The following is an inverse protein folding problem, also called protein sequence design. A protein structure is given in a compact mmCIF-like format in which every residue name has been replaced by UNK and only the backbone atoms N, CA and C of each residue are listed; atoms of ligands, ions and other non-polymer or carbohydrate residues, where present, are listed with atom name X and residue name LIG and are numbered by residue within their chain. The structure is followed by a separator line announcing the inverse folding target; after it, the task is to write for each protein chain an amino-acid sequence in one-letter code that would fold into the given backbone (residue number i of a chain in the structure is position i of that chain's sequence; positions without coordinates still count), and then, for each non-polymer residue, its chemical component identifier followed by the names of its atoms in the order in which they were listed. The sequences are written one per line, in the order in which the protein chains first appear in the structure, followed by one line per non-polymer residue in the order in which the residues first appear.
data_IF_215346403527
#
_entry.id   IF_215346403527
#
_cell.length_a   1.000
_cell.length_b   1.000
_cell.length_c   1.000
_cell.angle_alpha   90.00
_cell.angle_beta   90.00
_cell.angle_gamma   90.00
#
_symmetry.space_group_name_H-M   'P 1'
#
loop_
_entity.id
_entity.type
_entity.pdbx_description
1 polymer ?
#
# COMPACT_ATOMS: atom_id res chain seq x y z
N UNK A 1 0.60 4.30 16.20
CA UNK A 1 1.54 4.01 16.73
C UNK A 1 1.39 2.51 16.16
N UNK A 2 1.90 1.98 15.26
CA UNK A 2 1.72 0.53 14.86
C UNK A 2 3.20 0.15 14.73
N UNK A 3 4.20 -0.21 16.26
CA UNK A 3 5.51 -0.97 16.18
C UNK A 3 5.68 -2.45 16.13
N UNK A 4 5.42 -2.46 14.35
CA UNK A 4 5.31 -4.36 14.14
C UNK A 4 6.77 -4.62 13.33
N UNK A 5 8.00 -5.04 13.78
CA UNK A 5 8.90 -5.97 13.24
C UNK A 5 9.36 -5.87 11.37
N UNK A 6 9.60 -4.02 11.64
CA UNK A 6 10.60 -3.97 10.28
C UNK A 6 12.04 -4.74 11.10
N UNK A 7 12.45 -6.18 10.71
CA UNK A 7 13.50 -6.08 10.94
C UNK A 7 14.29 -7.81 11.02
N UNK A 8 13.50 -8.61 11.43
CA UNK A 8 14.76 -10.24 11.85
C UNK A 8 13.16 -11.26 11.63
N UNK A 9 11.92 -11.10 10.61
CA UNK A 9 10.99 -12.21 10.87
C UNK A 9 11.47 -13.18 9.33
N UNK A 10 11.38 -14.81 9.61
CA UNK A 10 12.08 -15.60 8.10
C UNK A 10 11.15 -14.97 7.21
N UNK A 11 11.83 -14.91 5.66
CA UNK A 11 11.08 -14.37 4.27
C UNK A 11 10.23 -15.01 4.22
N UNK A 12 9.89 -16.26 4.91
CA UNK A 12 8.48 -17.27 4.45
C UNK A 12 7.65 -16.40 5.23
N UNK A 13 7.54 -16.21 6.64
CA UNK A 13 6.70 -15.08 6.75
C UNK A 13 6.42 -13.89 7.05
N UNK A 14 7.04 -13.12 6.41
CA UNK A 14 7.12 -12.01 5.48
C UNK A 14 6.43 -11.96 4.22
N UNK A 15 6.90 -12.72 3.01
CA UNK A 15 6.09 -13.20 2.50
C UNK A 15 4.61 -13.59 2.71
N UNK A 16 4.15 -14.86 3.71
CA UNK A 16 2.85 -14.86 4.06
C UNK A 16 1.69 -13.17 4.62
N UNK A 17 2.60 -12.87 4.85
CA UNK A 17 1.84 -11.29 6.06
C UNK A 17 1.84 -10.05 4.43
N UNK A 18 2.67 -10.29 3.57
CA UNK A 18 2.05 -9.14 2.22
C UNK A 18 0.90 -10.06 1.79
N UNK A 19 0.99 -11.27 1.35
CA UNK A 19 -0.04 -12.17 0.77
C UNK A 19 -1.15 -12.06 1.59
N UNK A 20 -1.72 -11.72 2.62
CA UNK A 20 -2.90 -11.77 3.71
C UNK A 20 -3.15 -10.12 3.36
N UNK A 21 -2.32 -9.44 3.43
CA UNK A 21 -2.68 -8.23 3.38
C UNK A 21 -3.05 -7.82 2.07
N UNK A 22 -2.29 -8.25 0.74
CA UNK A 22 -3.08 -8.10 -0.48
C UNK A 22 -4.43 -8.52 -0.53
N UNK A 23 -4.57 -9.88 -0.42
CA UNK A 23 -6.11 -10.63 -0.32
C UNK A 23 -6.70 -9.69 0.62
N UNK A 24 -6.51 -9.12 1.93
CA UNK A 24 -7.33 -8.24 2.54
C UNK A 24 -7.51 -6.65 1.54
N UNK A 25 -6.70 -6.45 1.44
CA UNK A 25 -6.86 -5.48 -0.12
C UNK A 25 -8.24 -5.57 -0.68
N UNK A 26 -7.98 -6.78 -1.56
CA UNK A 26 -8.58 -7.13 -2.48
C UNK A 26 -10.13 -7.23 -2.13
N UNK A 27 -10.40 -7.82 -1.08
CA UNK A 27 -12.08 -7.56 -0.42
C UNK A 27 -12.08 -6.39 -0.21
N UNK A 28 -11.51 -5.50 0.53
CA UNK A 28 -12.11 -4.09 0.60
C UNK A 28 -12.39 -3.10 -0.50
N UNK A 29 -11.39 -3.81 -1.33
CA UNK A 29 -12.07 -3.23 -3.33
C UNK A 29 -13.26 -3.43 -3.60
N UNK A 30 -13.73 -4.81 -3.53
CA UNK A 30 -15.09 -5.54 -3.56
C UNK A 30 -15.88 -5.02 -2.93
N UNK A 31 -15.67 -4.62 -1.77
CA UNK A 31 -16.53 -4.36 -0.60
C UNK A 31 -16.77 -3.03 -0.92
N UNK A 32 -16.05 -2.13 -1.63
CA UNK A 32 -16.33 -0.75 -1.74
C UNK A 32 -16.82 -0.61 -3.01
N UNK A 33 -16.47 -1.21 -4.08
CA UNK A 33 -17.66 -1.36 -5.29
C UNK A 33 -18.73 -1.55 -5.06
N UNK A 34 -19.21 -2.63 -4.14
CA UNK A 34 -20.82 -3.06 -3.83
C UNK A 34 -21.39 -1.54 -2.93
N UNK A 35 -20.60 -1.07 -2.32
CA UNK A 35 -20.77 -0.08 -1.29
C UNK A 35 -21.06 1.52 -2.45
N UNK A 36 -20.13 1.89 -3.17
CA UNK A 36 -20.08 2.49 -4.37
C UNK A 36 -21.80 2.08 -4.94
N UNK A 37 -21.98 1.10 -5.41
CA UNK A 37 -23.20 0.66 -6.60
C UNK A 37 -24.42 1.36 -5.58
N UNK A 38 -24.13 1.22 -4.47
CA UNK A 38 -25.40 1.78 -3.42
C UNK A 38 -25.66 3.02 -3.42
N UNK A 39 -24.66 3.42 -2.74
CA UNK A 39 -24.64 5.26 -2.57
C UNK A 39 -24.79 5.86 -4.01
N UNK A 40 -24.47 5.46 -5.10
CA UNK A 40 -24.92 5.79 -6.38
C UNK A 40 -26.36 5.64 -6.89
N UNK A 41 -27.11 4.37 -6.41
CA UNK A 41 -28.58 4.63 -6.68
C UNK A 41 -29.51 5.15 -5.82
N UNK A 42 -28.69 5.47 -4.43
CA UNK A 42 -29.65 6.29 -3.10
C UNK A 42 -29.62 7.72 -3.85
N UNK A 43 -28.50 8.19 -4.40
CA UNK A 43 -28.43 9.39 -4.94
C UNK A 43 -28.67 9.69 -5.98
N UNK A 44 -28.49 8.89 -7.31
CA UNK A 44 -29.56 8.96 -8.52
C UNK A 44 -31.08 9.03 -8.19
N UNK A 45 -31.80 7.85 -6.98
CA UNK A 45 -33.26 8.46 -6.54
C UNK A 45 -33.41 9.84 -6.10
N UNK A 46 -32.49 10.43 -5.09
CA UNK A 46 -32.51 11.83 -4.37
C UNK A 46 -32.83 12.69 -5.63
N UNK A 47 -31.70 12.78 -7.16
CA UNK A 47 -31.75 13.96 -7.87
C UNK A 47 -32.73 13.29 -9.01
N UNK A 48 -33.50 12.33 -9.28
CA UNK A 48 -34.38 12.06 -9.94
C UNK A 48 -36.01 12.97 -8.91
N UNK A 49 -35.96 12.40 -7.80
CA UNK A 49 -36.85 13.25 -7.17
C UNK A 49 -36.90 14.68 -6.87
N UNK A 50 -35.62 15.37 -6.87
CA UNK A 50 -35.68 16.67 -6.93
C UNK A 50 -35.52 17.90 -8.28
N UNK A 51 -36.08 16.48 -9.72
CA UNK A 51 -36.09 17.51 -10.63
C UNK A 51 -37.68 17.25 -10.69
N UNK A 52 -38.23 16.47 -9.94
CA UNK A 52 -39.95 16.81 -9.66
C UNK A 52 -40.31 17.79 -9.08
N UNK A 53 -39.25 18.41 -8.33
CA UNK A 53 -39.55 19.90 -7.18
C UNK A 53 -37.88 20.46 -7.24
N UNK A 54 -37.88 21.79 -7.76
CA UNK A 54 -36.91 22.21 -7.59
C UNK A 54 -36.44 22.80 -6.13
N UNK A 55 -37.63 22.79 -5.01
CA UNK A 55 -37.83 22.91 -3.69
C UNK A 55 -36.11 22.14 -2.94
N UNK A 56 -36.44 20.55 -3.41
CA UNK A 56 -35.30 19.62 -3.14
C UNK A 56 -34.22 19.36 -3.61
N UNK A 57 -33.91 20.27 -4.77
CA UNK A 57 -32.43 20.95 -5.12
C UNK A 57 -31.63 21.36 -3.87
N UNK A 58 -32.14 22.11 -2.73
CA UNK A 58 -31.57 22.96 -2.09
C UNK A 58 -31.25 21.48 -0.62
N UNK A 59 -31.41 20.51 -1.03
CA UNK A 59 -30.96 19.07 -0.13
C UNK A 59 -29.46 19.28 0.40
N UNK A 60 -29.18 19.38 1.69
CA UNK A 60 -27.92 19.70 2.61
C UNK A 60 -26.88 18.55 1.91
N UNK A 61 -27.78 17.32 1.64
CA UNK A 61 -26.81 16.07 1.16
C UNK A 61 -25.66 16.01 0.08
N UNK A 62 -26.31 17.25 -1.17
CA UNK A 62 -25.62 17.40 -1.95
C UNK A 62 -24.51 18.39 -2.44
N UNK A 63 -24.40 19.12 -1.21
CA UNK A 63 -22.94 19.89 -0.75
C UNK A 63 -22.49 18.97 -0.09
N UNK A 64 -22.93 17.73 0.80
CA UNK A 64 -22.14 16.83 1.47
C UNK A 64 -21.16 16.35 0.43
N UNK A 65 -21.37 15.65 -0.21
CA UNK A 65 -21.43 14.76 -1.45
C UNK A 65 -19.97 15.34 -1.96
N UNK A 66 -19.92 16.72 -2.41
CA UNK A 66 -18.53 17.06 -2.87
C UNK A 66 -17.34 16.96 -1.71
N UNK A 67 -17.86 17.49 -0.30
CA UNK A 67 -17.15 17.84 0.89
C UNK A 67 -16.12 16.67 1.42
N UNK A 68 -17.11 15.53 0.98
CA UNK A 68 -16.92 14.02 1.32
C UNK A 68 -15.65 14.03 0.20
N UNK A 69 -15.75 13.79 -0.98
CA UNK A 69 -15.12 13.18 -2.21
C UNK A 69 -13.55 14.44 -1.84
N UNK A 70 -13.41 15.52 -1.65
CA UNK A 70 -12.70 16.44 -1.06
C UNK A 70 -11.74 15.90 0.08
N UNK A 71 -12.29 16.06 1.09
CA UNK A 71 -11.98 15.69 2.08
C UNK A 71 -11.37 13.94 2.05
N UNK A 72 -11.87 12.90 1.31
CA UNK A 72 -11.14 11.51 1.10
C UNK A 72 -9.99 11.55 -0.02
N UNK A 73 -10.15 12.30 -0.63
CA UNK A 73 -8.95 12.98 -1.27
C UNK A 73 -7.38 13.38 -1.05
N UNK A 74 -7.80 14.73 -0.07
CA UNK A 74 -6.67 15.08 0.24
C UNK A 74 -5.74 14.02 1.83
N UNK A 75 -6.90 13.95 2.31
CA UNK A 75 -6.15 12.04 3.46
C UNK A 75 -5.71 11.34 2.53
N UNK A 76 -6.00 10.49 1.30
CA UNK A 76 -5.33 9.69 0.55
C UNK A 76 -4.17 10.48 -0.30
N UNK A 77 -4.02 11.90 -0.16
CA UNK A 77 -2.58 12.36 -0.92
C UNK A 77 -1.69 12.39 0.24
N UNK A 78 -2.05 12.98 1.31
CA UNK A 78 -0.97 12.92 2.27
C UNK A 78 -0.64 11.67 3.14
N UNK A 79 -1.68 10.54 2.89
CA UNK A 79 -1.41 9.26 3.69
C UNK A 79 -0.30 8.52 2.32
N UNK A 80 -0.49 9.11 1.05
CA UNK A 80 0.65 8.45 -0.10
C UNK A 80 1.73 9.36 -0.44
N UNK A 81 1.64 10.31 0.24
CA UNK A 81 2.98 11.37 0.48
C UNK A 81 3.75 11.01 1.67
N UNK A 82 3.12 10.40 2.79
CA UNK A 82 4.01 9.33 3.75
C UNK A 82 4.71 8.67 3.14
N UNK A 83 3.81 7.38 2.59
CA UNK A 83 4.45 6.11 1.90
C UNK A 83 5.66 6.66 0.89
N UNK A 84 5.51 7.55 0.22
CA UNK A 84 6.73 7.20 -0.75
C UNK A 84 7.76 7.80 -0.48
N UNK A 85 7.89 8.37 0.99
CA UNK A 85 8.95 8.28 1.72
C UNK A 85 9.52 7.00 2.22
N UNK A 86 8.67 6.25 2.60
CA UNK A 86 8.91 4.79 3.10
C UNK A 86 9.64 3.79 2.16
N UNK A 87 8.88 3.98 0.84
CA UNK A 87 8.97 3.60 -0.87
C UNK A 87 10.75 3.67 -0.76
N UNK A 88 11.19 4.98 -0.78
CA UNK A 88 12.31 5.50 -1.11
C UNK A 88 13.51 5.14 -0.12
N UNK A 89 13.06 5.04 1.12
CA UNK A 89 13.33 3.87 1.98
C UNK A 89 14.08 2.63 1.50
N UNK A 90 13.01 2.10 1.23
CA UNK A 90 13.25 0.63 0.89
C UNK A 90 14.17 0.95 -0.52
N UNK A 91 13.67 1.45 -1.07
CA UNK A 91 15.14 1.61 -2.56
C UNK A 91 16.20 2.01 -1.94
N UNK A 92 16.75 2.30 -1.33
CA UNK A 92 18.05 2.81 -0.57
C UNK A 92 18.40 1.67 0.16
N UNK A 93 17.87 1.00 0.92
CA UNK A 93 18.08 -0.07 1.39
C UNK A 93 18.55 -1.27 0.28
N UNK A 94 17.93 -1.50 -0.38
CA UNK A 94 18.41 -2.22 -1.84
C UNK A 94 19.65 -2.16 -2.39
N UNK A 95 19.83 -0.46 -2.70
CA UNK A 95 21.18 -0.39 -3.15
C UNK A 95 22.52 -0.52 -2.33
N UNK A 96 22.19 0.20 -1.16
CA UNK A 96 23.14 -0.13 0.01
C UNK A 96 23.24 -1.34 0.28
N UNK A 97 22.46 -2.50 0.20
CA UNK A 97 22.80 -4.00 0.30
C UNK A 97 23.77 -4.37 -0.89
N UNK A 98 23.95 -4.29 -2.27
CA UNK A 98 24.46 -4.26 -3.53
C UNK A 98 25.28 -3.48 -3.03
N UNK A 99 25.81 -2.56 -3.14
CA UNK A 99 27.13 -1.87 -2.83
C UNK A 99 27.88 -2.42 -1.77
N UNK A 100 26.92 -3.11 -0.84
CA UNK A 100 28.21 -3.78 0.47
C UNK A 100 28.58 -4.97 0.09
N UNK A 101 27.80 -5.91 -0.71
CA UNK A 101 28.28 -7.33 -1.22
C UNK A 101 29.45 -6.86 -2.28
N UNK A 102 29.57 -5.94 -3.19
CA UNK A 102 30.26 -5.86 -3.93
C UNK A 102 31.82 -5.34 -3.63
N UNK A 103 31.93 -4.58 -2.13
CA UNK A 103 32.55 -4.02 -1.60
C UNK A 103 33.43 -5.28 -0.54
N UNK A 104 32.66 -6.27 -0.38
CA UNK A 104 32.94 -7.57 -0.12
C UNK A 104 33.61 -8.03 -1.03
N UNK A 105 33.31 -8.13 -2.12
CA UNK A 105 33.46 -9.25 -3.39
C UNK A 105 35.39 -8.37 -3.63
N UNK A 106 35.60 -7.06 -4.08
CA UNK A 106 36.63 -6.38 -4.42
C UNK A 106 37.80 -6.89 -3.34
N UNK A 107 37.25 -6.19 -1.96
CA UNK A 107 38.41 -6.64 -0.59
C UNK A 107 38.89 -7.76 -0.81
N UNK A 108 37.73 -9.12 -0.96
CA UNK A 108 37.84 -10.25 -0.82
C UNK A 108 38.85 -10.56 -1.91
N UNK A 109 38.78 -10.24 -3.13
CA UNK A 109 40.30 -10.62 -4.32
C UNK A 109 41.10 -10.21 -3.82
N UNK A 110 41.60 -8.74 -3.08
CA UNK A 110 43.01 -8.81 -2.77
C UNK A 110 43.25 -9.48 -1.74
N UNK A 111 42.92 -10.89 -1.40
CA UNK A 111 43.12 -11.54 -0.03
C UNK A 111 43.16 -12.67 -0.71
N UNK A 112 42.84 -13.15 -1.92
CA UNK A 112 43.06 -14.69 -2.22
C UNK A 112 44.27 -14.91 -2.77
N UNK A 113 45.29 -16.12 -2.53
CA UNK A 113 45.95 -16.80 -2.84
C UNK A 113 46.38 -17.83 -3.49
N UNK A 114 45.18 -18.39 -3.82
CA UNK A 114 45.25 -19.23 -4.10
C UNK A 114 43.71 -19.43 -5.12
N UNK A 115 43.34 -20.59 -6.61
CA UNK A 115 42.34 -20.50 -7.49
C UNK A 115 41.23 -21.33 -6.24
N UNK A 116 41.13 -21.89 -5.12
CA UNK A 116 40.51 -22.56 -4.21
C UNK A 116 39.59 -20.90 -3.21
N UNK A 117 40.34 -20.34 -3.09
CA UNK A 117 39.81 -19.34 -2.58
C UNK A 117 39.16 -18.30 -3.15
N UNK A 118 38.80 -18.06 -4.85
CA UNK A 118 38.67 -17.66 -5.28
C UNK A 118 36.99 -17.92 -5.75
N UNK A 119 36.73 -19.46 -5.72
CA UNK A 119 35.87 -19.90 -5.55
C UNK A 119 34.92 -20.06 -4.09
N UNK A 120 35.38 -19.63 -3.36
CA UNK A 120 34.92 -19.81 -2.25
C UNK A 120 34.62 -18.13 -1.86
N UNK A 121 35.43 -17.41 -2.54
CA UNK A 121 34.65 -16.09 -2.49
C UNK A 121 34.07 -15.87 -3.34
N UNK A 122 33.45 -16.31 -4.49
CA UNK A 122 32.32 -16.44 -5.40
C UNK A 122 31.03 -16.82 -4.57
N UNK A 123 31.21 -18.45 -4.03
CA UNK A 123 30.50 -18.87 -3.65
C UNK A 123 29.65 -17.88 -2.34
N UNK A 124 30.17 -17.10 -1.63
CA UNK A 124 29.96 -16.53 -0.31
C UNK A 124 29.30 -15.33 -1.11
N UNK A 125 29.88 -14.68 -1.97
CA UNK A 125 29.29 -13.54 -2.60
C UNK A 125 28.01 -13.77 -3.49
N UNK A 126 27.77 -14.74 -4.23
CA UNK A 126 26.57 -15.44 -4.29
C UNK A 126 25.63 -15.55 -3.62
N UNK A 127 25.73 -15.89 -2.59
CA UNK A 127 25.09 -16.57 -1.12
C UNK A 127 24.22 -15.00 -0.74
N UNK A 128 25.53 -14.38 -0.42
CA UNK A 128 25.28 -12.78 0.24
C UNK A 128 24.52 -11.98 -0.51
N UNK A 129 24.52 -12.24 -1.59
CA UNK A 129 23.97 -11.15 -3.00
C UNK A 129 22.50 -11.63 -2.95
N UNK A 130 22.42 -13.08 -2.64
CA UNK A 130 20.91 -13.83 -3.19
C UNK A 130 19.89 -13.21 -1.96
N UNK A 131 20.56 -13.26 -0.17
CA UNK A 131 20.06 -12.72 0.82
C UNK A 131 19.49 -11.66 1.16
N UNK A 132 20.93 -10.64 0.28
CA UNK A 132 20.09 -9.22 0.32
C UNK A 132 19.14 -8.66 -0.26
N UNK A 133 19.59 -9.73 -1.52
CA UNK A 133 18.22 -9.75 -3.13
C UNK A 133 17.30 -10.01 -2.37
N UNK A 134 16.55 -11.39 -1.68
CA UNK A 134 15.09 -11.18 -1.01
C UNK A 134 14.70 -10.77 -0.20
N UNK A 135 15.75 -10.13 1.04
CA UNK A 135 15.36 -8.94 2.17
C UNK A 135 14.79 -7.90 1.31
N UNK A 136 15.43 -7.10 0.65
CA UNK A 136 16.04 -5.62 -0.25
C UNK A 136 13.88 -6.25 -1.01
N UNK A 137 13.65 -6.93 -2.06
CA UNK A 137 12.65 -7.37 -2.71
C UNK A 137 11.54 -7.26 -1.50
N UNK A 138 11.42 -7.80 -0.43
CA UNK A 138 10.30 -8.43 0.23
C UNK A 138 9.85 -6.67 1.21
N UNK A 139 11.06 -6.37 1.27
CA UNK A 139 10.70 -4.42 1.66
C UNK A 139 10.08 -3.75 0.80
N UNK A 140 11.08 -3.76 -0.04
CA UNK A 140 10.00 -3.24 -1.67
C UNK A 140 8.51 -3.61 -1.51
N UNK A 141 8.56 -4.76 -1.95
CA UNK A 141 7.16 -4.99 -1.83
C UNK A 141 6.12 -4.98 -0.51
N UNK A 142 6.63 -5.03 1.07
CA UNK A 142 5.38 -4.48 1.57
C UNK A 142 6.02 -3.04 1.95
N UNK A 143 6.56 -2.25 1.41
CA UNK A 143 6.19 -1.23 1.31
C UNK A 143 5.35 -0.19 0.39
N UNK A 144 5.49 -0.86 -0.55
CA UNK A 144 4.47 -0.70 -1.77
C UNK A 144 2.77 -1.05 -1.19
N UNK A 145 2.92 -2.43 -0.64
CA UNK A 145 1.80 -2.63 0.02
C UNK A 145 0.93 -1.89 0.72
N UNK A 146 1.96 -1.09 1.70
CA UNK A 146 2.07 -0.21 2.83
C UNK A 146 1.12 1.04 1.87
N UNK A 147 1.84 1.15 1.40
CA UNK A 147 1.72 2.48 -0.11
C UNK A 147 0.14 2.51 -0.13
N UNK A 148 -0.15 1.17 -0.87
CA UNK A 148 -1.37 0.85 -1.48
C UNK A 148 -2.85 1.23 -0.48
N UNK A 149 -2.28 0.56 0.74
CA UNK A 149 -3.56 0.37 1.50
C UNK A 149 -4.07 1.90 2.20
N UNK A 150 -2.41 2.59 2.35
CA UNK A 150 -2.51 4.09 2.87
C UNK A 150 -3.23 5.09 1.88
N UNK A 151 -3.18 5.25 0.53
CA UNK A 151 -4.03 5.57 -0.74
C UNK A 151 -5.67 5.62 -0.43
N UNK A 152 -5.67 3.71 -0.59
CA UNK A 152 -7.12 3.31 -0.26
C UNK A 152 -7.82 3.44 0.87
N UNK A 153 -7.44 3.58 2.25
CA UNK A 153 -8.34 3.29 3.38
C UNK A 153 -9.12 4.81 3.44
N UNK A 154 -8.76 5.69 3.14
CA UNK A 154 -9.87 7.25 2.80
C UNK A 154 -10.68 7.00 2.09
N UNK A 155 -10.61 6.23 0.92
CA UNK A 155 -12.01 6.06 -0.11
C UNK A 155 -12.53 4.98 0.50
N UNK A 156 -12.36 3.84 1.12
CA UNK A 156 -12.75 2.94 1.73
C UNK A 156 -14.00 3.29 2.67
N UNK A 157 -12.98 3.73 3.47
CA UNK A 157 -13.80 4.11 4.99
C UNK A 157 -14.75 5.33 4.32
N UNK A 158 -14.61 6.08 3.82
CA UNK A 158 -15.84 7.21 3.08
C UNK A 158 -17.25 7.11 2.77
N UNK A 159 -16.66 5.80 1.44
CA UNK A 159 -18.09 4.97 0.43
C UNK A 159 -18.50 4.05 1.27
N UNK A 160 -18.13 3.42 2.02
CA UNK A 160 -18.63 2.58 3.18
C UNK A 160 -19.65 3.05 3.85
N UNK A 161 -19.08 4.80 4.56
CA UNK A 161 -19.86 5.35 5.67
C UNK A 161 -21.26 5.93 5.07
N UNK A 162 -21.08 6.60 3.58
CA UNK A 162 -22.29 7.02 3.12
C UNK A 162 -23.25 5.52 2.41
N UNK A 163 -22.68 4.48 1.70
CA UNK A 163 -23.67 3.74 1.49
C UNK A 163 -24.68 3.12 2.98
N UNK A 164 -23.93 3.14 4.03
CA UNK A 164 -25.09 2.92 5.40
C UNK A 164 -25.56 4.37 5.79
N UNK A 165 -24.96 5.52 5.44
CA UNK A 165 -25.73 6.64 5.88
C UNK A 165 -27.20 6.90 4.96
N UNK A 166 -26.82 6.40 3.92
CA UNK A 166 -27.78 6.47 2.81
C UNK A 166 -29.02 5.01 2.89
N UNK A 167 -28.30 4.02 3.34
CA UNK A 167 -29.45 3.02 3.46
C UNK A 167 -30.23 3.15 4.38
N UNK A 168 -29.89 3.88 5.89
CA UNK A 168 -30.68 4.11 7.09
C UNK A 168 -32.24 5.64 6.41
N UNK A 169 -31.37 6.48 5.67
CA UNK A 169 -32.25 7.68 5.23
C UNK A 169 -33.04 6.92 3.75
N UNK A 170 -33.27 6.20 3.19
CA UNK A 170 -33.78 5.23 1.93
C UNK A 170 -34.29 3.86 2.32
N UNK A 171 -33.87 3.71 3.21
CA UNK A 171 -34.33 1.91 3.50
C UNK A 171 -35.31 1.43 4.94
#
# INVERSE_FOLDING_TARGET
MARRKAGNGEPTQRFLTVAGDLTRTGVKTGEMGVAAAQTIGYRTAMMAAAMNNPIDLANPEFVRMGSEKVEAMVEATHAVAKGIGEMQQAWMTLMQGQLQVAMVMVSGLGQCRSPADLVELQHRTVTESVEAGIHAALYMVESVTALTQAGMTPAYRTVRANARRLAKLHG
#
